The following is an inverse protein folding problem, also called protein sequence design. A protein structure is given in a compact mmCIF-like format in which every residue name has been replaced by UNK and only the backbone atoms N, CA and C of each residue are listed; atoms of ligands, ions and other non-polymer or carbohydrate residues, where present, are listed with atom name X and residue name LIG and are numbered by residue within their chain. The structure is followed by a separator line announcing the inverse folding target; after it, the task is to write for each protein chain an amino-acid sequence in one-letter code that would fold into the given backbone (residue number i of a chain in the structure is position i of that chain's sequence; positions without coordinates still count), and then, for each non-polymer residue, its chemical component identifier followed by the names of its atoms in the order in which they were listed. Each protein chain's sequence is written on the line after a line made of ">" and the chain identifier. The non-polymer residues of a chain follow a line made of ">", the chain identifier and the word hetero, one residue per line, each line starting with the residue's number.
data_IF_552821316882
#
_entry.id   IF_552821316882
#
_cell.length_a   1.000
_cell.length_b   1.000
_cell.length_c   1.000
_cell.angle_alpha   90.00
_cell.angle_beta   90.00
_cell.angle_gamma   90.00
#
_symmetry.space_group_name_H-M   'P 1'
#
loop_
_entity.id
_entity.type
_entity.pdbx_description
1 polymer ?
#
# COMPACT_ATOMS: atom_id res chain seq x y z
N UNK A 1 -27.61 -16.04 36.89
CA UNK A 1 -27.88 -16.25 35.31
C UNK A 1 -27.50 -14.97 34.25
N UNK A 2 -28.03 -13.73 35.05
CA UNK A 2 -27.46 -12.41 34.77
C UNK A 2 -27.02 -11.83 34.25
N UNK A 3 -25.28 -12.33 35.44
CA UNK A 3 -23.94 -12.18 34.56
C UNK A 3 -23.33 -12.73 33.80
N UNK A 4 -23.63 -14.23 33.55
CA UNK A 4 -23.09 -14.64 32.27
C UNK A 4 -23.43 -14.13 30.75
N UNK A 5 -24.71 -13.10 30.80
CA UNK A 5 -25.55 -12.83 29.54
C UNK A 5 -24.78 -11.45 29.71
N UNK A 6 -24.36 -11.06 30.87
CA UNK A 6 -23.52 -9.88 30.07
C UNK A 6 -21.88 -9.97 29.83
N UNK A 7 -21.32 -10.76 29.90
CA UNK A 7 -20.34 -11.28 29.54
C UNK A 7 -20.18 -11.92 28.29
N UNK A 8 -21.07 -13.21 27.77
CA UNK A 8 -21.57 -12.80 26.38
C UNK A 8 -21.66 -12.17 25.28
N UNK A 9 -22.50 -10.61 26.06
CA UNK A 9 -22.63 -9.59 25.35
C UNK A 9 -21.21 -8.48 24.86
N UNK A 10 -20.48 -8.55 26.03
CA UNK A 10 -19.27 -7.28 25.60
C UNK A 10 -17.82 -9.02 24.78
N UNK A 11 -18.22 -10.25 24.78
CA UNK A 11 -17.68 -10.68 23.86
C UNK A 11 -17.78 -10.54 22.58
N UNK A 12 -19.00 -10.28 22.33
CA UNK A 12 -19.61 -10.50 20.71
C UNK A 12 -19.43 -8.46 20.45
N UNK A 13 -19.55 -7.77 21.44
CA UNK A 13 -18.94 -6.53 20.53
C UNK A 13 -18.20 -6.31 20.83
N UNK A 14 -16.60 -6.73 21.41
CA UNK A 14 -15.24 -6.68 20.53
C UNK A 14 -14.86 -7.37 19.55
N UNK A 15 -15.65 -8.39 19.27
CA UNK A 15 -15.02 -9.28 18.09
C UNK A 15 -15.64 -8.04 16.76
N UNK A 16 -16.16 -7.16 16.72
CA UNK A 16 -17.03 -6.13 15.77
C UNK A 16 -16.13 -4.96 15.33
N UNK A 17 -15.33 -5.37 15.72
CA UNK A 17 -13.85 -3.64 15.58
C UNK A 17 -12.71 -3.91 15.01
N UNK A 18 -12.83 -5.25 14.34
CA UNK A 18 -11.28 -5.55 13.95
C UNK A 18 -11.79 -5.92 12.27
N UNK A 19 -12.58 -5.10 11.53
CA UNK A 19 -12.68 -5.42 10.39
C UNK A 19 -12.70 -4.19 9.49
N UNK A 20 -11.88 -3.53 8.94
CA UNK A 20 -12.15 -2.33 8.19
C UNK A 20 -11.87 -2.44 6.50
N UNK A 21 -11.59 -3.67 6.19
CA UNK A 21 -12.18 -4.90 5.13
C UNK A 21 -14.11 -5.45 5.02
N UNK A 22 -14.17 -4.83 5.85
CA UNK A 22 -16.00 -5.63 5.40
C UNK A 22 -16.46 -5.64 4.28
N UNK A 23 -16.16 -7.01 3.54
CA UNK A 23 -17.07 -7.19 2.41
C UNK A 23 -18.69 -7.14 2.59
N UNK A 24 -19.44 -6.74 1.98
CA UNK A 24 -21.06 -6.46 2.16
C UNK A 24 -21.47 -7.88 1.57
N UNK A 25 -22.10 -8.98 2.16
CA UNK A 25 -22.38 -9.82 1.94
C UNK A 25 -23.05 -10.34 0.89
N UNK A 26 -22.46 -11.23 0.03
CA UNK A 26 -22.94 -12.26 -0.86
C UNK A 26 -22.16 -13.57 -0.67
N UNK A 27 -23.35 -14.49 -0.22
CA UNK A 27 -22.86 -15.96 -0.51
C UNK A 27 -22.04 -16.68 -1.31
N UNK A 28 -20.94 -16.75 -1.53
CA UNK A 28 -20.19 -17.77 -2.49
C UNK A 28 -18.80 -18.46 -1.36
N UNK A 29 -18.92 -19.28 -1.31
CA UNK A 29 -17.58 -20.38 -0.76
C UNK A 29 -15.95 -19.80 -0.97
N UNK A 30 -15.72 -18.31 -0.78
CA UNK A 30 -14.36 -18.43 -1.54
C UNK A 30 -13.67 -17.82 -0.10
N UNK A 31 -12.52 -18.70 -0.06
CA UNK A 31 -11.58 -18.18 1.20
C UNK A 31 -11.54 -16.63 1.42
N UNK A 32 -11.91 -16.41 2.51
CA UNK A 32 -11.33 -15.00 3.23
C UNK A 32 -10.02 -14.92 2.60
N UNK A 33 -10.15 -13.40 1.79
CA UNK A 33 -9.20 -13.15 1.51
C UNK A 33 -8.51 -12.07 2.33
N UNK A 34 -7.77 -12.07 2.73
CA UNK A 34 -7.31 -11.57 4.14
C UNK A 34 -7.11 -9.91 3.48
N UNK A 35 -6.77 -8.85 4.05
CA UNK A 35 -6.28 -7.60 3.92
C UNK A 35 -5.06 -7.52 3.30
N UNK A 36 -4.72 -7.57 2.40
CA UNK A 36 -3.74 -7.50 1.96
C UNK A 36 -2.60 -6.03 2.42
N UNK A 37 -3.45 -5.20 2.82
CA UNK A 37 -2.60 -3.75 4.11
C UNK A 37 -3.52 -3.68 5.22
N UNK A 38 -2.84 -2.92 6.19
CA UNK A 38 -3.33 -2.80 7.56
C UNK A 38 -3.80 -1.01 7.83
N UNK A 39 -3.46 -0.01 6.13
CA UNK A 39 -3.99 1.14 6.39
C UNK A 39 -5.24 0.78 6.03
N UNK A 40 -5.77 2.13 6.81
CA UNK A 40 -7.50 2.16 6.94
C UNK A 40 -7.80 2.92 6.17
N UNK A 41 -8.58 2.65 4.93
CA UNK A 41 -9.12 3.87 3.94
C UNK A 41 -10.39 4.02 4.35
N UNK A 42 -10.58 5.72 3.56
CA UNK A 42 -11.28 6.71 4.26
C UNK A 42 -11.23 7.97 3.56
N UNK A 43 -12.55 8.59 3.30
CA UNK A 43 -12.82 9.40 2.34
C UNK A 43 -12.82 9.26 0.36
N UNK A 44 -12.69 10.26 -0.01
CA UNK A 44 -12.36 9.83 -1.77
C UNK A 44 -11.57 10.86 -1.81
N UNK A 45 -10.83 10.94 -3.49
CA UNK A 45 -10.38 11.25 -4.13
C UNK A 45 -10.72 11.90 -5.41
N UNK A 46 -10.60 12.55 -6.22
CA UNK A 46 -11.53 12.61 -7.25
C UNK A 46 -10.25 12.98 -8.68
N UNK A 47 -9.84 11.98 -9.52
CA UNK A 47 -9.46 12.08 -10.24
C UNK A 47 -9.99 12.03 -12.17
N UNK A 48 -9.82 13.31 -12.47
CA UNK A 48 -10.51 13.32 -13.56
C UNK A 48 -12.41 13.64 -13.33
N UNK A 49 -13.01 12.61 -14.42
CA UNK A 49 -14.43 12.42 -13.68
C UNK A 49 -14.86 11.21 -12.68
N UNK A 50 -13.73 10.62 -12.32
CA UNK A 50 -13.92 9.45 -11.44
C UNK A 50 -13.16 9.53 -10.15
N UNK A 51 -14.59 9.00 -9.00
CA UNK A 51 -14.05 9.53 -7.70
C UNK A 51 -13.82 7.76 -7.48
N UNK A 52 -12.41 8.25 -6.34
CA UNK A 52 -11.53 6.76 -5.89
C UNK A 52 -11.38 6.87 -4.73
N UNK A 53 -12.03 5.83 -3.97
CA UNK A 53 -12.29 5.53 -2.70
C UNK A 53 -12.05 4.18 -2.32
N UNK A 54 -11.39 3.66 -1.31
CA UNK A 54 -10.91 2.77 -0.87
C UNK A 54 -9.96 1.47 -1.32
N UNK A 55 -9.30 0.53 -1.12
CA UNK A 55 -8.17 -0.30 -1.51
C UNK A 55 -8.21 -0.66 -2.99
N UNK A 56 -6.84 -0.42 -3.56
CA UNK A 56 -6.47 -0.87 -5.26
C UNK A 56 -5.52 -1.70 -4.71
N UNK A 57 -5.64 -3.27 -5.63
CA UNK A 57 -4.28 -3.91 -5.05
C UNK A 57 -3.94 -4.45 -6.32
N UNK A 58 -2.78 -4.73 -6.64
CA UNK A 58 -2.50 -5.10 -8.03
C UNK A 58 -2.95 -6.79 -8.16
N UNK A 59 -2.45 -7.72 -9.36
CA UNK A 59 -2.25 -8.83 -9.33
C UNK A 59 -0.84 -9.48 -8.39
N UNK A 60 -0.88 -10.29 -8.69
CA UNK A 60 0.88 -11.30 -7.68
C UNK A 60 1.29 -11.27 -8.58
N UNK A 61 2.43 -10.84 -8.41
CA UNK A 61 3.58 -10.01 -10.18
C UNK A 61 4.86 -10.52 -8.95
N UNK A 62 5.69 -11.63 -9.93
CA UNK A 62 6.72 -12.51 -9.77
C UNK A 62 7.69 -12.11 -10.97
N UNK A 63 7.21 -11.09 -11.75
CA UNK A 63 8.57 -11.23 -12.56
C UNK A 63 8.89 -9.88 -12.49
N UNK A 64 8.60 -8.57 -11.81
CA UNK A 64 9.19 -6.81 -11.81
C UNK A 64 9.90 -7.48 -10.25
N UNK A 65 9.16 -8.17 -9.23
CA UNK A 65 9.48 -8.33 -7.95
C UNK A 65 11.17 -9.32 -7.65
N UNK A 66 10.45 -10.54 -8.80
CA UNK A 66 12.34 -10.89 -8.64
C UNK A 66 13.20 -10.40 -9.57
N UNK A 67 12.93 -9.14 -10.43
CA UNK A 67 13.83 -8.27 -10.90
C UNK A 67 14.55 -7.51 -10.73
N UNK A 68 13.76 -7.22 -9.57
CA UNK A 68 13.89 -5.96 -8.56
C UNK A 68 14.49 -6.52 -7.01
N UNK A 69 14.49 -7.58 -6.73
CA UNK A 69 15.05 -8.50 -5.72
C UNK A 69 16.62 -8.26 -5.37
N UNK A 70 16.90 -7.65 -4.35
CA UNK A 70 18.57 -7.45 -3.96
C UNK A 70 18.86 -6.24 -4.72
N UNK A 71 17.77 -5.33 -5.09
CA UNK A 71 18.44 -3.75 -5.09
C UNK A 71 17.80 -3.34 -3.85
N UNK A 72 18.04 -1.63 -3.80
CA UNK A 72 18.20 -0.55 -2.85
C UNK A 72 17.06 -1.18 -1.78
N UNK A 73 16.08 -1.07 -2.41
CA UNK A 73 14.94 -1.53 -1.38
C UNK A 73 13.92 -2.29 -1.46
N UNK A 74 14.77 -3.30 -2.49
CA UNK A 74 13.66 -4.90 -2.77
C UNK A 74 14.90 -6.28 -1.78
N UNK A 75 14.59 -6.69 -0.80
CA UNK A 75 14.92 -7.84 0.08
C UNK A 75 15.51 -8.93 -1.16
N UNK A 76 16.64 -9.77 -0.89
CA UNK A 76 16.97 -10.34 -1.23
C UNK A 76 16.14 -11.54 -1.90
N UNK A 77 15.62 -12.35 -0.97
CA UNK A 77 14.43 -12.75 -0.18
C UNK A 77 13.21 -13.33 -1.20
N UNK A 78 13.01 -11.68 -1.82
CA UNK A 78 12.17 -11.43 -2.67
C UNK A 78 11.58 -12.23 -3.97
N UNK A 79 10.68 -13.05 -3.75
CA UNK A 79 10.12 -13.90 -4.85
C UNK A 79 9.03 -13.23 -5.51
N UNK A 80 7.89 -12.47 -5.08
CA UNK A 80 6.69 -11.91 -5.66
C UNK A 80 6.39 -10.95 -4.63
N UNK A 81 5.17 -9.83 -5.29
CA UNK A 81 4.67 -8.72 -4.38
C UNK A 81 3.72 -8.30 -5.06
N UNK A 82 2.79 -7.54 -4.62
CA UNK A 82 1.75 -6.09 -4.82
C UNK A 82 2.18 -5.18 -4.70
N UNK A 83 1.62 -4.24 -5.47
CA UNK A 83 1.49 -3.07 -5.25
C UNK A 83 0.08 -2.52 -4.72
N UNK A 84 -0.14 -1.54 -4.18
CA UNK A 84 -1.16 -1.32 -3.55
C UNK A 84 -1.62 0.32 -2.98
N UNK A 85 -2.57 0.99 -3.15
CA UNK A 85 -3.09 2.46 -3.41
C UNK A 85 -4.11 2.27 -2.09
N UNK A 86 -4.17 3.16 -1.09
CA UNK A 86 -5.20 2.98 -0.23
C UNK A 86 -5.57 4.25 -0.34
N UNK A 87 -6.46 5.10 -0.87
CA UNK A 87 -7.40 6.26 -0.24
C UNK A 87 -7.56 6.37 0.87
N UNK A 88 -6.83 7.61 1.59
CA UNK A 88 -7.13 7.61 2.96
C UNK A 88 -7.38 9.14 3.06
N UNK A 89 -7.79 10.56 2.55
CA UNK A 89 -8.73 11.28 2.12
C UNK A 89 -9.10 12.06 0.91
N UNK A 90 -9.08 13.01 1.05
CA UNK A 90 -10.01 13.69 -0.06
C UNK A 90 -8.85 14.13 -1.28
N UNK A 91 -7.64 14.28 -0.43
CA UNK A 91 -6.56 14.96 -0.93
C UNK A 91 -5.16 13.93 -0.19
N UNK A 92 -5.21 13.20 -0.38
CA UNK A 92 -4.57 11.41 0.79
C UNK A 92 -4.65 10.75 -0.05
N UNK A 93 -3.11 10.02 0.10
CA UNK A 93 -3.55 8.57 -0.05
C UNK A 93 -2.18 7.27 0.31
N UNK A 94 -1.99 6.26 0.95
CA UNK A 94 -0.88 6.06 0.88
C UNK A 94 -0.75 4.63 -0.53
N UNK A 95 1.12 4.93 -0.94
CA UNK A 95 1.27 3.50 -1.93
C UNK A 95 1.93 3.05 -1.00
N UNK A 96 1.93 1.43 -1.42
CA UNK A 96 2.63 0.78 -0.18
C UNK A 96 2.80 -0.28 -2.00
N UNK A 97 4.48 -1.11 -1.19
CA UNK A 97 4.76 -1.94 -1.90
C UNK A 97 4.93 -3.48 -0.64
N UNK A 98 4.57 -4.39 -1.15
CA UNK A 98 4.02 -5.62 -0.26
C UNK A 98 5.01 -6.73 -1.29
N UNK A 99 6.38 -7.62 0.24
CA UNK A 99 6.57 -8.25 -0.68
C UNK A 99 6.66 -9.88 0.00
N UNK A 100 7.31 -10.47 -0.76
CA UNK A 100 6.71 -12.01 -0.54
C UNK A 100 7.89 -13.21 -0.79
N UNK A 101 8.10 -13.80 0.15
CA UNK A 101 9.52 -14.60 -0.13
C UNK A 101 8.15 -15.97 -0.95
N UNK A 102 7.61 -16.02 -1.34
CA UNK A 102 7.42 -17.08 -2.30
C UNK A 102 6.44 -16.42 -3.59
N UNK A 103 5.87 -17.50 -4.35
CA UNK A 103 5.47 -16.96 -5.77
C UNK A 103 3.91 -16.71 -5.98
N UNK A 104 3.25 -16.90 -5.02
CA UNK A 104 1.93 -16.92 -4.44
C UNK A 104 1.11 -15.49 -3.35
N UNK A 105 1.93 -14.63 -3.70
CA UNK A 105 2.09 -13.66 -2.42
C UNK A 105 1.69 -14.20 -1.66
N UNK A 106 1.92 -14.63 -0.85
CA UNK A 106 1.10 -15.56 1.05
C UNK A 106 2.33 -15.25 1.80
N UNK A 107 3.46 -15.46 2.16
CA UNK A 107 4.38 -15.04 3.22
C UNK A 107 5.12 -14.08 2.90
N UNK A 108 4.92 -12.57 3.98
CA UNK A 108 5.62 -11.76 3.93
C UNK A 108 7.01 -11.57 3.92
N UNK A 109 7.61 -11.17 3.56
CA UNK A 109 8.89 -10.99 3.50
C UNK A 109 8.97 -9.37 3.95
N UNK A 110 8.59 -8.25 3.30
CA UNK A 110 8.49 -6.96 3.86
C UNK A 110 7.53 -6.08 2.94
N UNK A 111 6.97 -5.11 3.91
CA UNK A 111 6.01 -4.05 3.40
C UNK A 111 6.92 -2.78 3.60
N UNK A 112 6.72 -1.91 2.83
CA UNK A 112 6.72 -0.56 3.05
C UNK A 112 5.82 0.50 2.30
N UNK A 113 5.32 1.21 2.95
CA UNK A 113 4.14 2.28 3.04
C UNK A 113 4.87 3.75 2.60
N UNK A 114 4.32 4.57 2.07
CA UNK A 114 4.67 6.04 1.37
C UNK A 114 3.44 6.43 1.47
N UNK A 115 2.96 7.53 2.78
CA UNK A 115 1.85 8.08 3.07
C UNK A 115 1.91 9.75 1.92
N UNK A 116 1.26 10.08 0.93
CA UNK A 116 0.76 11.23 0.53
C UNK A 116 -0.11 12.17 0.73
N UNK A 117 0.07 13.17 0.65
CA UNK A 117 -0.98 14.11 1.05
C UNK A 117 -0.62 15.45 -0.29
N UNK A 118 -1.42 16.37 0.38
CA UNK A 118 -1.73 17.58 -0.72
C UNK A 118 -1.61 17.14 -2.22
N UNK A 119 -2.89 16.15 -2.04
CA UNK A 119 -2.90 15.42 -3.99
C UNK A 119 -3.49 16.69 -4.53
N UNK A 120 -2.84 16.80 -5.73
CA UNK A 120 -4.15 17.97 -6.45
C UNK A 120 -3.87 17.04 -7.78
N UNK A 121 -4.48 17.48 -8.64
CA UNK A 121 -4.84 16.54 -10.53
C UNK A 121 -4.87 17.50 -11.15
N UNK A 122 -4.01 17.30 -12.36
CA UNK A 122 -3.80 18.44 -13.03
C UNK A 122 -4.42 18.15 -14.48
N UNK A 123 -3.98 18.58 -15.65
CA UNK A 123 -5.08 18.44 -16.64
C UNK A 123 -4.39 17.03 -17.61
N UNK A 124 -5.72 16.87 -18.13
CA UNK A 124 -5.21 15.13 -19.02
C UNK A 124 -4.10 15.22 -19.88
N UNK A 125 -3.84 14.41 -20.28
CA UNK A 125 -3.08 13.91 -21.44
C UNK A 125 -3.51 13.15 -21.92
N UNK A 126 -3.88 12.83 -23.21
CA UNK A 126 -4.95 12.00 -23.60
C UNK A 126 -5.97 11.11 -22.65
N UNK A 127 -5.68 9.74 -22.24
CA UNK A 127 -6.92 9.15 -20.84
C UNK A 127 -5.93 9.29 -19.66
N UNK A 128 -4.53 10.04 -19.59
CA UNK A 128 -3.26 10.07 -17.98
C UNK A 128 -3.95 11.34 -17.86
N UNK A 129 -3.87 11.85 -16.20
CA UNK A 129 -3.85 12.93 -15.46
C UNK A 129 -2.33 12.81 -15.12
N UNK A 130 -1.97 14.16 -14.84
CA UNK A 130 -1.04 14.51 -14.19
C UNK A 130 -1.28 14.48 -12.47
N UNK A 131 -0.82 13.76 -11.48
CA UNK A 131 -1.39 13.91 -10.01
C UNK A 131 0.36 14.13 -9.62
N UNK A 132 0.17 15.31 -8.81
CA UNK A 132 1.29 15.97 -7.87
C UNK A 132 1.12 15.25 -5.99
N UNK A 133 1.57 15.31 -5.65
CA UNK A 133 1.73 15.26 -3.87
C UNK A 133 3.03 15.14 -3.30
N UNK A 134 2.65 15.63 -2.10
CA UNK A 134 4.18 15.74 -1.36
C UNK A 134 4.20 14.20 -0.40
N UNK A 135 5.45 14.00 -0.07
CA UNK A 135 6.15 12.58 0.87
C UNK A 135 5.90 13.42 2.18
N UNK A 136 4.72 12.55 2.77
CA UNK A 136 4.21 12.83 4.44
C UNK A 136 4.30 11.88 5.01
N UNK A 137 4.54 10.35 4.75
CA UNK A 137 5.68 9.32 5.79
C UNK A 137 6.08 8.64 5.25
N UNK A 138 7.16 7.39 5.89
CA UNK A 138 7.35 6.17 5.66
C UNK A 138 7.34 5.33 6.37
N UNK A 139 6.98 4.16 6.25
CA UNK A 139 6.98 3.22 6.76
C UNK A 139 7.37 1.82 6.53
N UNK A 140 8.29 1.15 7.21
CA UNK A 140 8.76 -0.23 6.90
C UNK A 140 8.66 -1.01 7.99
N UNK A 141 7.79 -2.54 7.22
CA UNK A 141 8.16 -3.43 8.02
C UNK A 141 8.72 -5.04 7.28
N UNK A 142 9.64 -5.37 8.12
CA UNK A 142 10.50 -6.54 7.83
C UNK A 142 10.06 -7.65 8.28
N UNK A 143 9.66 -8.63 7.74
CA UNK A 143 9.11 -9.85 8.26
C UNK A 143 10.13 -11.57 8.44
N UNK A 144 11.06 -10.92 7.61
CA UNK A 144 12.35 -11.86 7.67
C UNK A 144 13.81 -11.38 8.02
N UNK A 145 14.45 -12.02 8.68
CA UNK A 145 15.57 -11.68 9.00
C UNK A 145 16.05 -11.46 7.49
N UNK A 146 15.98 -11.63 6.83
CA UNK A 146 16.94 -11.32 5.12
C UNK A 146 16.34 -9.36 4.91
N UNK A 147 15.42 -9.49 5.34
CA UNK A 147 15.03 -8.48 4.87
C UNK A 147 15.28 -7.43 6.10
N UNK A 148 14.97 -7.82 6.96
CA UNK A 148 15.61 -7.00 8.19
C UNK A 148 17.20 -6.12 8.01
N UNK A 149 17.61 -7.21 7.75
CA UNK A 149 19.06 -6.89 7.32
C UNK A 149 19.38 -5.99 6.19
N UNK A 150 18.66 -5.92 4.93
CA UNK A 150 18.60 -5.53 3.64
C UNK A 150 18.47 -3.94 3.53
N UNK A 151 17.03 -4.21 4.38
CA UNK A 151 16.26 -2.64 4.47
C UNK A 151 17.46 -1.65 5.37
N UNK A 152 17.92 -2.30 6.21
CA UNK A 152 18.60 -1.82 7.26
C UNK A 152 20.15 -1.30 6.47
N UNK A 153 20.32 -1.63 5.60
CA UNK A 153 21.51 -1.47 5.01
C UNK A 153 21.67 -0.74 3.99
N UNK A 154 19.77 -0.70 3.39
CA UNK A 154 19.76 0.30 2.03
C UNK A 154 19.35 1.77 3.17
N UNK A 155 18.72 1.55 4.25
CA UNK A 155 17.89 2.64 4.69
C UNK A 155 18.79 3.31 5.50
N UNK A 156 19.62 2.87 6.20
CA UNK A 156 20.84 3.91 7.38
C UNK A 156 21.38 5.03 7.02
N UNK A 157 21.90 5.05 5.78
CA UNK A 157 22.45 6.37 5.42
C UNK A 157 21.03 7.10 4.98
N UNK A 158 19.91 7.30 5.47
CA UNK A 158 19.11 7.95 5.17
C UNK A 158 17.63 8.37 5.61
N UNK A 159 17.73 7.45 6.69
CA UNK A 159 16.77 7.56 8.06
C UNK A 159 17.33 7.69 9.62
N UNK A 160 17.67 8.28 10.21
CA UNK A 160 18.33 8.52 11.24
C UNK A 160 17.44 7.56 12.25
N UNK A 161 17.90 6.40 12.77
CA UNK A 161 17.27 5.62 13.94
C UNK A 161 16.12 4.68 13.30
N UNK A 162 16.44 4.44 12.39
CA UNK A 162 15.66 3.38 11.94
C UNK A 162 16.01 1.75 12.31
N UNK A 163 14.84 1.30 13.45
CA UNK A 163 14.82 0.41 14.06
C UNK A 163 13.98 -1.01 13.64
N UNK A 164 14.49 -2.23 13.35
CA UNK A 164 13.98 -2.95 12.25
C UNK A 164 14.17 -4.17 13.54
N UNK A 165 14.90 -4.40 14.03
CA UNK A 165 15.04 -5.48 15.08
C UNK A 165 14.27 -6.89 15.23
N UNK A 166 12.68 -5.76 15.45
CA UNK A 166 11.50 -6.79 15.88
C UNK A 166 11.37 -6.98 14.57
N UNK A 167 11.04 -7.99 14.05
CA UNK A 167 10.18 -8.81 12.69
C UNK A 167 8.69 -8.27 12.90
N UNK A 168 8.21 -7.81 12.21
CA UNK A 168 6.94 -8.00 11.95
C UNK A 168 6.27 -6.89 12.62
N UNK A 169 7.38 -5.74 13.25
CA UNK A 169 6.61 -4.55 13.66
C UNK A 169 7.35 -3.28 12.45
N UNK A 170 6.26 -2.52 12.59
CA UNK A 170 6.42 -1.30 11.46
C UNK A 170 7.05 -0.14 12.20
N UNK A 171 7.88 -0.34 11.53
CA UNK A 171 8.75 1.32 12.03
C UNK A 171 8.16 2.67 10.75
N UNK A 172 7.89 4.06 11.28
CA UNK A 172 7.58 4.55 10.81
C UNK A 172 8.45 6.16 10.75
N UNK A 173 8.63 7.22 10.02
CA UNK A 173 9.30 8.40 10.21
C UNK A 173 8.34 8.81 9.26
N UNK A 174 8.94 10.34 9.66
CA UNK A 174 8.03 11.38 8.92
C UNK A 174 8.41 11.45 7.56
N UNK A 175 7.62 11.81 6.24
CA UNK A 175 8.42 11.52 5.06
C UNK A 175 9.24 12.93 4.61
N UNK A 176 10.29 13.13 3.73
CA UNK A 176 10.96 14.66 3.41
C UNK A 176 10.31 15.48 3.12
N UNK A 177 8.86 16.02 2.71
CA UNK A 177 8.04 16.50 2.43
C UNK A 177 8.41 16.81 0.78
N UNK A 178 8.82 16.11 0.11
CA UNK A 178 9.14 16.59 -1.35
C UNK A 178 7.93 16.34 -2.37
N UNK A 179 7.66 17.52 -3.02
CA UNK A 179 7.19 17.27 -4.00
C UNK A 179 7.25 16.05 -5.10
N UNK A 180 6.47 15.49 -5.53
CA UNK A 180 6.65 14.23 -6.67
C UNK A 180 5.33 14.52 -7.23
N UNK A 181 5.52 13.85 -8.58
CA UNK A 181 4.77 13.48 -9.57
C UNK A 181 4.49 12.38 -10.27
N UNK A 182 3.50 12.27 -10.68
CA UNK A 182 2.99 11.03 -11.39
C UNK A 182 2.04 11.22 -12.57
N UNK A 183 1.77 10.19 -13.28
CA UNK A 183 0.70 9.58 -14.63
C UNK A 183 -0.19 8.66 -13.99
N UNK A 184 -1.38 9.19 -13.67
CA UNK A 184 -2.27 7.96 -13.41
C UNK A 184 -3.05 7.58 -14.30
N UNK A 185 -3.99 6.88 -14.86
CA UNK A 185 -5.07 5.90 -15.92
C UNK A 185 -5.93 5.82 -14.36
N UNK A 186 -7.01 6.56 -14.65
CA UNK A 186 -8.33 5.82 -13.67
C UNK A 186 -9.47 5.04 -14.31
N UNK A 187 -9.82 4.49 -14.08
CA UNK A 187 -11.69 3.95 -14.02
C UNK A 187 -12.20 4.03 -12.78
N UNK A 188 -13.59 3.55 -12.65
CA UNK A 188 -14.30 3.70 -11.36
C UNK A 188 -13.67 2.05 -10.40
N UNK A 189 -13.08 1.49 -11.15
CA UNK A 189 -12.86 0.42 -10.35
C UNK A 189 -10.89 -0.27 -10.76
N UNK A 190 -10.30 0.61 -11.40
CA UNK A 190 -8.84 0.75 -11.60
C UNK A 190 -8.00 1.79 -11.51
N UNK A 191 -7.17 1.20 -10.81
CA UNK A 191 -6.10 2.49 -10.92
C UNK A 191 -4.55 1.85 -11.69
N UNK A 192 -4.04 2.78 -12.78
CA UNK A 192 -2.78 2.68 -13.30
C UNK A 192 -1.85 3.89 -13.23
N UNK A 193 -1.04 3.90 -12.44
CA UNK A 193 0.09 4.64 -12.32
C UNK A 193 1.43 4.58 -12.82
N UNK A 194 2.48 5.74 -13.40
CA UNK A 194 3.46 5.88 -14.21
C UNK A 194 4.79 5.90 -13.20
N UNK A 195 5.70 5.94 -13.68
CA UNK A 195 6.82 6.75 -13.24
C UNK A 195 6.57 7.78 -11.93
N UNK A 196 7.21 7.70 -10.85
CA UNK A 196 7.24 8.81 -10.23
C UNK A 196 8.39 9.38 -10.29
N UNK A 197 8.68 10.78 -10.49
CA UNK A 197 9.07 11.72 -10.32
C UNK A 197 9.16 12.88 -9.59
N UNK A 198 10.60 13.78 -8.86
CA UNK A 198 10.91 14.95 -8.55
C UNK A 198 10.71 15.95 -9.30
N UNK A 199 11.33 15.91 -10.46
CA UNK A 199 12.10 17.05 -10.99
C UNK A 199 11.06 16.85 -12.52
N UNK A 200 10.92 15.97 -12.93
CA UNK A 200 10.04 15.93 -14.03
C UNK A 200 9.39 15.04 -14.48
N UNK A 201 8.02 15.78 -15.45
CA UNK A 201 6.77 15.25 -15.37
C UNK A 201 6.80 13.67 -16.42
N UNK A 202 6.22 12.93 -15.63
CA UNK A 202 6.83 11.54 -15.74
C UNK A 202 5.75 11.11 -17.25
N UNK A 203 6.38 10.43 -18.67
CA UNK A 203 5.96 10.46 -19.90
C UNK A 203 5.25 9.18 -19.88
N UNK A 204 5.69 7.58 -19.58
CA UNK A 204 4.98 6.65 -19.53
C UNK A 204 4.11 5.99 -18.43
N UNK A 205 3.59 5.30 -18.41
CA UNK A 205 2.84 4.49 -17.68
C UNK A 205 3.67 2.89 -17.05
N UNK A 206 3.51 2.61 -15.91
CA UNK A 206 4.19 1.67 -15.31
C UNK A 206 2.81 0.37 -15.91
N UNK A 207 3.59 -0.70 -16.40
CA UNK A 207 2.53 -1.76 -16.39
C UNK A 207 2.00 -2.36 -15.42
N UNK A 208 1.75 -1.91 -14.06
CA UNK A 208 1.28 -2.54 -12.97
C UNK A 208 -0.48 -2.19 -13.12
N UNK A 209 -1.54 -2.59 -12.95
CA UNK A 209 -2.82 -2.32 -12.65
C UNK A 209 -3.37 -2.76 -11.67
N UNK A 210 -3.84 -1.76 -10.91
CA UNK A 210 -4.25 -2.18 -9.72
C UNK A 210 -5.80 -2.10 -9.59
N UNK A 211 -6.17 -3.29 -9.03
CA UNK A 211 -8.24 -3.12 -9.20
C UNK A 211 -8.64 -2.69 -7.96
N UNK A 212 -10.35 -2.20 -7.82
CA UNK A 212 -10.32 -2.16 -6.52
C UNK A 212 -11.03 -3.64 -5.90
N UNK A 213 -10.79 -3.72 -4.18
CA UNK A 213 -11.46 -4.49 -3.37
C UNK A 213 -12.72 -4.21 -3.30
#
# INVERSE_FOLDING_TARGET
>A
MKKLLFWLALIVGTVALIGSCAKKDEATTAAATSCVTSTTASGSTTVGSQTLSGVYVSECDTTQFQAAANTYYFPADTLSGRAVIVVTGDTSFSDEMHMFTDTSCSTPSANQKNGRKNVTVGVASGSNYLVTYDSSTYKVTAHTAVARDNLTAALIGNISDIDLTTLGQEFSTTGSGSLYMNLWSVTSTTIETGEEDKSTQPTAMDSMVMTKE
#
